data_IF_039006022021
#
_entry.id   IF_039006022021
#
_cell.length_a   1.000
_cell.length_b   1.000
_cell.length_c   1.000
_cell.angle_alpha   90.00
_cell.angle_beta   90.00
_cell.angle_gamma   90.00
#
_symmetry.space_group_name_H-M   'P 1'
#
loop_
_entity.id
_entity.type
_entity.pdbx_description
1 polymer ?
#
# COMPACT_ATOMS: atom_id res chain seq x y z
N UNK A 1 -20.11 2.52 11.45
CA UNK A 1 -19.35 1.38 11.13
C UNK A 1 -19.54 1.65 9.62
N UNK A 2 -18.76 1.92 8.56
CA UNK A 2 -19.16 2.57 7.69
C UNK A 2 -19.00 0.74 6.27
N UNK A 3 -19.74 0.74 5.16
CA UNK A 3 -19.76 -0.01 4.34
C UNK A 3 -18.06 -0.57 3.84
N UNK A 4 -17.95 -1.23 3.60
CA UNK A 4 -16.39 -1.86 2.89
C UNK A 4 -15.95 -0.80 2.03
N UNK A 5 -16.64 -0.57 1.06
CA UNK A 5 -16.39 0.07 -0.50
C UNK A 5 -15.91 1.57 0.22
N UNK A 6 -17.23 2.41 1.47
CA UNK A 6 -16.90 3.52 1.96
C UNK A 6 -15.60 3.49 2.87
N UNK A 7 -15.34 2.55 3.12
CA UNK A 7 -13.93 2.34 4.10
C UNK A 7 -12.44 2.52 3.43
N UNK A 8 -12.93 1.77 2.15
CA UNK A 8 -12.11 1.82 0.93
C UNK A 8 -11.74 3.03 0.21
N UNK A 9 -12.44 3.83 0.08
CA UNK A 9 -12.32 4.91 -0.69
C UNK A 9 -11.93 5.89 0.07
N UNK A 10 -12.26 5.55 1.37
CA UNK A 10 -11.79 6.60 2.27
C UNK A 10 -10.19 6.69 2.75
N UNK A 11 -9.62 5.50 3.11
CA UNK A 11 -8.50 4.97 3.15
C UNK A 11 -7.74 5.47 2.08
N UNK A 12 -8.30 4.95 0.57
CA UNK A 12 -7.35 5.44 -0.86
C UNK A 12 -6.94 7.34 -0.79
N UNK A 13 -7.94 8.40 -0.21
CA UNK A 13 -8.16 9.32 0.01
C UNK A 13 -7.08 10.03 1.50
N UNK A 14 -7.17 8.96 2.40
CA UNK A 14 -6.74 9.77 3.35
C UNK A 14 -5.20 9.47 3.97
N UNK A 15 -4.62 7.93 3.24
CA UNK A 15 -3.38 7.88 3.83
C UNK A 15 -2.14 8.47 3.52
N UNK A 16 -2.33 10.06 2.90
CA UNK A 16 -1.32 10.53 2.51
C UNK A 16 -0.13 9.93 1.17
N UNK A 17 -0.65 8.85 0.57
CA UNK A 17 -0.03 8.09 -0.33
C UNK A 17 0.17 8.90 -1.07
N UNK A 18 -0.83 9.27 -1.99
CA UNK A 18 -1.04 10.03 -3.01
C UNK A 18 0.37 11.35 -2.91
N UNK A 19 0.48 12.39 -1.86
CA UNK A 19 1.78 13.13 -1.48
C UNK A 19 2.80 12.11 -1.59
N UNK A 20 3.13 11.76 -1.16
CA UNK A 20 4.40 10.37 -1.34
C UNK A 20 4.76 10.05 -2.58
N UNK A 21 3.94 9.88 -3.67
CA UNK A 21 4.08 9.60 -4.96
C UNK A 21 4.20 11.03 -6.00
N UNK A 22 3.41 11.88 -5.68
CA UNK A 22 3.35 13.54 -6.15
C UNK A 22 4.74 14.20 -6.01
N UNK A 23 5.97 13.84 -4.87
CA UNK A 23 6.80 14.42 -4.58
C UNK A 23 8.02 13.89 -5.29
N UNK A 24 7.93 12.86 -5.96
CA UNK A 24 9.17 11.90 -6.64
C UNK A 24 9.37 12.49 -7.94
N UNK A 25 8.52 13.08 -9.07
CA UNK A 25 8.95 13.87 -10.32
C UNK A 25 9.59 14.94 -9.54
N UNK A 26 9.47 16.00 -8.85
CA UNK A 26 10.11 17.06 -7.93
C UNK A 26 11.51 16.32 -7.94
N UNK A 27 11.53 14.92 -6.92
CA UNK A 27 12.57 14.78 -6.39
C UNK A 27 13.56 14.05 -7.31
N UNK A 28 12.97 13.08 -8.83
CA UNK A 28 14.23 12.36 -9.26
C UNK A 28 14.42 14.02 -11.18
N UNK A 29 14.12 14.81 -10.88
CA UNK A 29 13.70 16.08 -11.84
C UNK A 29 12.97 15.21 -13.31
N UNK A 30 12.17 14.78 -13.32
CA UNK A 30 11.04 14.00 -14.44
C UNK A 30 10.46 14.88 -14.23
N UNK A 31 10.49 15.45 -15.54
CA UNK A 31 9.33 15.76 -16.72
C UNK A 31 7.94 14.75 -17.15
N UNK A 32 7.27 14.53 -16.02
CA UNK A 32 6.17 13.49 -16.71
C UNK A 32 4.92 14.51 -16.89
N UNK A 33 4.05 14.00 -18.38
CA UNK A 33 2.92 14.74 -18.43
C UNK A 33 1.52 14.24 -17.51
N UNK A 34 1.02 15.26 -17.43
CA UNK A 34 -0.28 15.62 -16.45
C UNK A 34 -1.29 14.67 -16.60
N UNK A 35 -1.54 14.33 -17.72
CA UNK A 35 -2.25 13.10 -17.82
C UNK A 35 -1.64 11.84 -17.34
N UNK A 36 -0.32 11.24 -17.37
CA UNK A 36 -0.36 10.27 -16.29
C UNK A 36 -0.78 10.34 -14.82
N UNK A 37 -0.93 11.08 -14.27
CA UNK A 37 -1.77 11.06 -13.09
C UNK A 37 -3.23 11.45 -12.87
N UNK A 38 -3.93 11.44 -13.97
CA UNK A 38 -5.28 10.95 -14.61
C UNK A 38 -5.38 9.48 -14.91
N UNK A 39 -4.27 8.59 -15.13
CA UNK A 39 -4.36 7.14 -14.70
C UNK A 39 -4.65 6.83 -13.17
N UNK A 40 -5.75 6.91 -12.80
CA UNK A 40 -6.42 6.84 -11.43
C UNK A 40 -6.02 5.46 -10.60
N UNK A 41 -6.25 4.51 -11.42
CA UNK A 41 -6.14 3.08 -11.08
C UNK A 41 -4.72 2.74 -10.58
N UNK A 42 -3.63 3.23 -10.95
CA UNK A 42 -2.06 3.19 -10.35
C UNK A 42 -1.97 3.76 -9.01
N UNK A 43 -2.28 4.83 -9.11
CA UNK A 43 -2.23 5.83 -7.72
C UNK A 43 -3.02 4.74 -6.53
N UNK A 44 -4.49 4.71 -7.12
CA UNK A 44 -5.54 4.08 -6.60
C UNK A 44 -5.04 3.00 -5.04
N UNK A 45 -4.42 1.84 -6.19
CA UNK A 45 -3.86 0.49 -5.71
C UNK A 45 -2.74 0.95 -4.87
N UNK A 46 -1.94 1.84 -5.38
CA UNK A 46 -1.04 1.77 -4.31
C UNK A 46 -1.12 2.81 -2.95
N UNK A 47 -2.08 3.36 -2.60
CA UNK A 47 -2.89 4.01 -1.82
C UNK A 47 -3.52 2.90 -1.04
N UNK A 48 -4.13 1.98 -1.75
CA UNK A 48 -4.50 0.88 -1.00
C UNK A 48 -3.65 -0.29 -0.27
N UNK A 49 -3.00 -1.02 -1.00
CA UNK A 49 -1.82 -1.57 -0.45
C UNK A 49 -1.43 -0.96 0.27
N UNK A 50 -0.68 -0.02 0.60
CA UNK A 50 -0.06 0.47 1.54
C UNK A 50 -1.27 0.90 2.83
N UNK A 51 -2.36 1.05 2.34
CA UNK A 51 -3.29 1.33 4.13
C UNK A 51 -3.72 -0.27 4.40
N UNK A 52 -3.57 -1.20 3.47
CA UNK A 52 -4.40 -2.69 3.96
C UNK A 52 -2.57 -3.49 4.94
N UNK A 53 -1.35 -2.78 4.18
CA UNK A 53 -0.17 -2.89 5.32
C UNK A 53 -0.19 -2.94 6.04
N UNK A 54 -0.56 -1.08 6.41
CA UNK A 54 -0.96 -0.62 8.23
C UNK A 54 -1.66 -1.58 8.31
N UNK A 55 -2.61 -1.36 8.05
CA UNK A 55 -3.86 -2.32 9.05
C UNK A 55 -3.92 -3.61 9.52
N UNK A 56 -2.97 -4.59 8.70
CA UNK A 56 -2.21 -5.51 9.09
C UNK A 56 -1.46 -5.94 10.06
N UNK A 57 -0.50 -4.73 10.14
CA UNK A 57 0.88 -4.65 10.74
C UNK A 57 0.35 -3.98 12.25
N UNK A 58 -0.67 -3.01 12.06
CA UNK A 58 -1.21 -2.48 13.36
C UNK A 58 -2.23 -2.79 14.16
N UNK A 59 -2.73 -3.70 13.70
CA UNK A 59 -3.80 -4.70 14.50
C UNK A 59 -3.61 -5.02 15.97
N UNK A 60 -2.30 -5.59 16.51
CA UNK A 60 -1.88 -5.82 18.03
C UNK A 60 -2.21 -4.29 18.57
N UNK A 61 -1.66 -3.02 18.17
CA UNK A 61 -1.62 -1.94 18.56
C UNK A 61 -3.41 -1.53 18.58
N UNK A 62 -3.98 -1.92 17.76
CA UNK A 62 -5.28 -1.03 17.60
C UNK A 62 -6.57 -1.97 18.56
N UNK A 63 -6.08 -3.34 18.51
CA UNK A 63 -6.80 -4.16 19.22
C UNK A 63 -6.74 -3.41 20.62
N UNK A 64 -5.59 -3.24 21.26
CA UNK A 64 -5.22 -3.24 22.93
C UNK A 64 -6.05 -1.59 22.73
N UNK A 65 -6.01 -0.36 21.49
CA UNK A 65 -6.33 0.99 22.07
C UNK A 65 -7.63 1.12 21.58
N UNK A 66 -8.63 -0.21 21.43
CA UNK A 66 -10.28 -0.45 21.19
C UNK A 66 -10.29 0.68 19.62
N UNK A 67 -9.47 0.71 18.73
CA UNK A 67 -9.12 1.74 17.65
C UNK A 67 -10.15 0.27 16.58
N UNK A 68 -11.39 1.05 16.01
CA UNK A 68 -12.02 0.16 15.23
C UNK A 68 -11.92 0.61 13.74
N UNK A 69 -10.99 1.68 13.11
CA UNK A 69 -10.87 1.84 12.03
C UNK A 69 -9.65 1.21 11.44
N UNK A 70 -9.91 -0.12 10.66
CA UNK A 70 -8.86 -1.04 10.35
C UNK A 70 -10.07 -1.77 9.30
N UNK A 71 -9.09 -1.92 8.35
CA UNK A 71 -9.99 -3.76 7.44
C UNK A 71 -10.60 -4.96 8.50
N UNK A 72 -9.66 -4.87 9.39
CA UNK A 72 -9.98 -6.44 9.82
C UNK A 72 -11.54 -6.36 10.74
N UNK A 73 -11.91 -5.35 11.76
CA UNK A 73 -13.32 -5.17 12.09
C UNK A 73 -14.40 -4.86 11.31
N UNK A 74 -13.53 -4.11 10.43
CA UNK A 74 -14.84 -4.16 8.84
C UNK A 74 -15.10 -5.10 8.56
N UNK A 75 -14.28 -6.08 8.29
CA UNK A 75 -14.36 -7.69 7.42
C UNK A 75 -15.72 -8.39 8.14
N UNK A 76 -14.64 -8.39 9.82
CA UNK A 76 -15.06 -9.31 10.43
C UNK A 76 -17.11 -8.87 10.91
N UNK A 77 -17.34 -7.58 11.06
CA UNK A 77 -18.55 -7.34 11.40
C UNK A 77 -19.48 -7.09 10.09
N UNK A 78 -19.08 -6.96 8.63
CA UNK A 78 -19.97 -7.16 7.90
C UNK A 78 -20.16 -8.34 6.61
N UNK A 79 -19.01 -9.29 7.19
CA UNK A 79 -19.38 -10.40 6.44
C UNK A 79 -19.14 -11.31 7.70
N UNK A 80 -19.68 -11.31 8.80
CA UNK A 80 -19.48 -12.54 9.52
C UNK A 80 -18.76 -13.83 9.87
N UNK A 81 -17.34 -12.91 9.28
CA UNK A 81 -16.03 -13.73 9.18
C UNK A 81 -14.91 -13.73 10.08
N UNK A 82 -14.19 -14.89 10.72
CA UNK A 82 -13.43 -14.45 11.72
C UNK A 82 -12.45 -13.85 11.14
N UNK A 83 -11.17 -13.21 12.47
CA UNK A 83 -10.55 -12.41 12.13
C UNK A 83 -9.00 -12.91 11.43
N UNK A 84 -9.36 -14.09 11.74
CA UNK A 84 -8.00 -15.06 10.96
C UNK A 84 -8.27 -14.38 9.06
N UNK A 85 -9.74 -14.85 8.96
CA UNK A 85 -10.46 -15.61 7.40
C UNK A 85 -10.03 -13.57 6.99
N UNK A 86 -10.90 -12.58 8.08
CA UNK A 86 -10.34 -11.14 7.75
C UNK A 86 -9.15 -10.62 7.28
N UNK A 87 -7.89 -11.40 8.04
CA UNK A 87 -6.42 -10.72 7.45
C UNK A 87 -6.14 -11.98 5.81
N UNK A 88 -6.70 -12.83 5.75
CA UNK A 88 -6.32 -13.70 4.65
C UNK A 88 -6.94 -13.01 3.58
N UNK A 89 -8.29 -12.42 3.34
CA UNK A 89 -8.81 -11.25 2.96
C UNK A 89 -8.38 -10.09 2.21
N UNK A 90 -8.04 -9.75 3.57
CA UNK A 90 -6.91 -8.40 3.33
C UNK A 90 -5.40 -8.55 2.48
N UNK A 91 -4.75 -10.21 2.71
CA UNK A 91 -3.88 -10.33 2.16
C UNK A 91 -4.21 -10.71 0.39
N UNK A 92 -5.73 -11.36 0.46
CA UNK A 92 -6.18 -11.60 -1.61
C UNK A 92 -6.10 -9.81 -1.99
N UNK A 93 -6.72 -8.72 -1.15
CA UNK A 93 -7.38 -7.93 -1.73
C UNK A 93 -5.69 -7.25 -2.02
N UNK A 94 -4.71 -6.90 -1.05
CA UNK A 94 -3.11 -6.34 -1.83
C UNK A 94 -2.86 -7.48 -2.44
N UNK A 95 -2.71 -8.61 -2.86
CA UNK A 95 -2.39 -9.78 -4.43
C UNK A 95 -3.03 -9.04 -4.98
N UNK A 96 -4.56 -8.99 -5.15
CA UNK A 96 -5.33 -8.34 -6.39
C UNK A 96 -4.77 -6.88 -6.88
N UNK A 97 -4.34 -6.50 -6.22
CA UNK A 97 -4.37 -4.93 -5.99
C UNK A 97 -2.91 -4.54 -6.83
N UNK A 98 -2.06 -6.13 -6.29
CA UNK A 98 -0.92 -6.27 -7.20
C UNK A 98 -0.66 -6.17 -8.66
N UNK A 99 -1.34 -6.90 -8.79
CA UNK A 99 -1.73 -7.13 -10.24
C UNK A 99 -2.71 -5.97 -11.34
N UNK A 100 -3.26 -5.67 -10.98
CA UNK A 100 -4.16 -4.50 -10.93
C UNK A 100 -2.93 -3.14 -11.06
N UNK A 101 -1.78 -3.20 -10.50
CA UNK A 101 -0.75 -2.35 -10.99
C UNK A 101 0.08 -2.53 -11.67
N UNK A 102 0.49 -3.76 -11.69
CA UNK A 102 1.35 -4.49 -13.41
C UNK A 102 0.83 -4.40 -14.47
N UNK A 103 -0.84 -4.47 -14.22
CA UNK A 103 -1.64 -4.29 -15.83
C UNK A 103 -1.56 -2.42 -15.68
N UNK A 104 -2.17 -1.44 -15.14
CA UNK A 104 -1.80 0.08 -15.10
C UNK A 104 -0.43 0.06 -15.11
N UNK A 105 0.81 -0.52 -15.07
CA UNK A 105 2.04 0.06 -15.19
C UNK A 105 2.29 -0.63 -16.75
N UNK A 106 1.84 -1.42 -17.21
CA UNK A 106 2.01 -2.15 -18.54
C UNK A 106 1.05 -1.21 -19.66
N UNK A 107 -0.31 -0.84 -19.13
CA UNK A 107 -0.89 0.25 -20.13
C UNK A 107 -0.35 1.56 -20.51
N UNK A 108 0.78 2.42 -18.52
CA UNK A 108 1.05 3.61 -19.26
C UNK A 108 2.47 3.29 -19.72
N UNK A 109 3.07 2.37 -19.97
CA UNK A 109 3.82 2.23 -20.85
C UNK A 109 3.57 2.19 -22.24
N UNK A 110 2.80 1.37 -22.78
CA UNK A 110 1.82 1.53 -23.70
C UNK A 110 1.50 2.88 -24.46
N UNK A 111 0.99 3.95 -23.13
CA UNK A 111 0.39 4.75 -23.83
C UNK A 111 1.17 6.12 -23.80
N UNK A 112 2.50 6.44 -23.37
CA UNK A 112 3.54 7.03 -23.84
C UNK A 112 4.66 6.62 -24.91
N UNK A 113 4.52 5.20 -25.76
CA UNK A 113 5.42 4.83 -26.61
C UNK A 113 5.11 6.01 -27.56
N UNK A 114 3.98 6.70 -28.15
CA UNK A 114 4.60 7.67 -29.51
C UNK A 114 5.52 8.82 -28.95
N UNK A 115 5.84 9.34 -27.48
CA UNK A 115 6.05 10.51 -26.40
C UNK A 115 7.50 10.22 -27.30
N UNK A 116 8.33 11.59 -26.44
CA UNK A 116 9.78 11.62 -26.89
C UNK A 116 10.66 9.89 -25.92
N UNK A 117 11.82 10.30 -26.08
CA UNK A 117 12.90 8.92 -25.33
C UNK A 117 12.72 9.59 -24.32
N UNK A 118 12.80 10.87 -23.97
CA UNK A 118 13.46 11.30 -22.76
C UNK A 118 12.14 10.87 -21.33
N UNK A 119 10.84 11.22 -21.81
CA UNK A 119 9.45 11.47 -21.57
C UNK A 119 8.97 9.60 -20.98
N UNK A 120 9.28 8.69 -22.16
CA UNK A 120 9.29 7.52 -21.94
C UNK A 120 10.07 6.69 -20.47
N UNK A 121 11.50 7.38 -20.81
CA UNK A 121 12.32 6.97 -19.55
C UNK A 121 11.70 7.59 -18.04
N UNK A 122 10.91 8.75 -18.24
CA UNK A 122 10.65 9.86 -16.73
C UNK A 122 9.55 8.94 -16.13
N UNK A 123 8.91 8.36 -17.43
CA UNK A 123 7.75 7.88 -16.71
C UNK A 123 8.09 6.49 -16.39
N UNK A 124 8.79 5.15 -16.60
CA UNK A 124 9.34 4.59 -16.29
C UNK A 124 9.72 4.47 -15.83
N UNK A 125 10.87 5.46 -14.73
CA UNK A 125 11.71 5.73 -13.58
C UNK A 125 10.40 6.26 -12.97
N UNK A 126 9.22 6.72 -12.82
CA UNK A 126 8.02 7.22 -11.80
C UNK A 126 7.92 5.90 -11.72
N UNK A 127 7.29 4.92 -12.36
CA UNK A 127 6.59 3.71 -12.28
C UNK A 127 7.57 2.75 -11.59
N UNK A 128 9.06 2.51 -11.78
CA UNK A 128 9.53 1.79 -10.65
C UNK A 128 9.52 2.76 -9.23
N UNK A 129 9.56 3.81 -9.24
CA UNK A 129 10.00 4.53 -7.72
C UNK A 129 8.63 4.35 -6.95
N UNK A 130 7.34 3.97 -7.67
CA UNK A 130 6.04 3.62 -7.36
C UNK A 130 6.17 2.26 -6.75
N UNK A 131 7.09 1.70 -7.23
CA UNK A 131 7.36 -0.14 -6.46
C UNK A 131 7.69 -0.15 -5.70
N UNK A 132 8.87 1.16 -5.79
CA UNK A 132 9.85 1.49 -4.19
C UNK A 132 9.11 1.44 -3.30
N UNK A 133 7.75 2.26 -3.21
CA UNK A 133 6.98 2.50 -2.37
C UNK A 133 6.44 2.10 -1.78
N UNK A 134 5.82 0.87 -2.33
CA UNK A 134 5.89 -0.60 -1.87
C UNK A 134 6.34 -1.27 -1.26
N UNK A 135 7.32 -1.55 -1.56
CA UNK A 135 8.40 -2.33 -1.37
C UNK A 135 9.06 -2.27 0.09
N UNK A 136 9.21 -0.71 -0.13
CA UNK A 136 9.71 0.09 0.97
C UNK A 136 9.07 0.41 2.47
N UNK A 137 7.82 0.17 1.91
CA UNK A 137 6.47 0.60 2.90
C UNK A 137 6.64 -1.17 3.30
N UNK A 138 6.45 -1.92 2.32
CA UNK A 138 6.35 -3.29 2.96
C UNK A 138 7.23 -3.21 3.89
N UNK A 139 8.97 -3.10 3.66
CA UNK A 139 9.70 -3.57 4.87
C UNK A 139 9.75 -2.39 5.62
N UNK A 140 9.51 -1.13 6.22
CA UNK A 140 9.27 -0.73 6.99
C UNK A 140 7.94 -1.05 8.12
N UNK A 141 6.85 -1.44 7.54
CA UNK A 141 6.24 -1.92 8.71
C UNK A 141 6.57 -2.94 9.50
N UNK A 142 7.64 -4.07 8.96
CA UNK A 142 8.03 -5.09 9.06
C UNK A 142 9.34 -5.01 10.35
N UNK A 143 9.79 -3.48 10.35
CA UNK A 143 11.20 -3.15 10.90
C UNK A 143 10.78 -1.55 12.18
N UNK A 144 9.98 -0.98 11.83
CA UNK A 144 9.82 0.17 12.45
C UNK A 144 9.01 -0.30 13.86
N UNK A 145 9.36 0.44 14.74
CA UNK A 145 9.32 0.27 16.39
C UNK A 145 8.05 0.64 16.54
N UNK A 146 7.55 1.17 15.71
CA UNK A 146 5.99 1.72 15.47
C UNK A 146 5.13 0.46 15.98
N UNK A 147 5.05 -0.68 15.15
CA UNK A 147 4.29 -1.56 14.75
C UNK A 147 4.91 -2.91 15.85
N UNK A 148 6.45 -2.70 15.54
CA UNK A 148 6.89 -4.02 16.72
C UNK A 148 6.54 -3.70 18.26
N UNK A 149 6.73 -4.77 19.47
CA UNK A 149 6.41 -4.71 20.41
C UNK A 149 7.93 -4.28 21.07
N UNK A 150 7.91 -3.77 22.00
CA UNK A 150 8.90 -2.99 22.91
C UNK A 150 10.67 -4.18 23.59
N UNK A 151 9.53 -5.15 23.29
CA UNK A 151 10.19 -6.43 23.45
C UNK A 151 11.46 -6.92 22.31
N UNK A 152 10.45 -6.53 21.15
CA UNK A 152 11.91 -6.91 19.71
C UNK A 152 12.98 -6.54 20.03
N UNK A 153 13.20 -4.97 20.75
CA UNK A 153 14.14 -4.18 20.55
C UNK A 153 14.84 -4.24 21.94
N UNK A 154 14.79 -5.29 23.03
CA UNK A 154 15.47 -5.55 24.56
C UNK A 154 16.39 -6.55 24.37
N UNK A 155 17.05 -7.19 23.29
CA UNK A 155 17.58 -7.97 23.49
C UNK A 155 17.56 -9.95 24.00
N UNK A 156 16.59 -9.54 24.36
CA UNK A 156 16.08 -10.52 25.24
C UNK A 156 14.69 -11.60 24.66
N UNK A 157 14.19 -11.01 24.02
CA UNK A 157 13.40 -11.59 23.31
C UNK A 157 13.93 -13.36 22.22
N UNK A 158 13.49 -14.47 22.55
CA UNK A 158 13.56 -15.15 22.18
C UNK A 158 13.94 -15.49 20.80
N UNK A 159 14.42 -15.67 19.77
CA UNK A 159 14.24 -15.16 18.25
C UNK A 159 13.15 -16.37 18.21
N UNK A 160 12.92 -16.17 16.49
CA UNK A 160 11.27 -16.74 16.16
C UNK A 160 12.23 -17.49 14.72
N UNK A 161 12.26 -18.82 14.94
CA UNK A 161 12.30 -19.98 14.28
C UNK A 161 11.60 -19.36 12.89
N UNK A 162 11.93 -19.02 11.68
CA UNK A 162 11.65 -19.56 10.41
C UNK A 162 11.80 -20.65 9.70
N UNK A 163 11.21 -21.54 9.55
CA UNK A 163 10.59 -23.14 9.29
C UNK A 163 10.77 -22.63 7.48
N UNK A 164 11.65 -23.13 7.28
CA UNK A 164 11.55 -23.07 5.69
C UNK A 164 11.17 -24.53 4.93
#
# INVERSE_FOLDING_TARGET
IDTLDTYLELRVRNVGSTHCLTIMPWAYDLNVPSWVWEHEAIIREIALSVSLGIDLASRQKELKMNEVDSIIPILVLHQTISAQQAADKAISMMAQSWEDILDAKSCLRHAVRMEEDLIQRHVDILLDGFMDVLIGHVVYIWHTRRYLSKDVFDGNSHGFTVVL
#
